data_IF_134566272330
#
_entry.id   IF_134566272330
#
_cell.length_a   1.000
_cell.length_b   1.000
_cell.length_c   1.000
_cell.angle_alpha   90.00
_cell.angle_beta   90.00
_cell.angle_gamma   90.00
#
_symmetry.space_group_name_H-M   'P 1'
#
loop_
_entity.id
_entity.type
_entity.pdbx_description
1 polymer ?
#
# COMPACT_ATOMS: atom_id res chain seq x y z
N UNK A 1 23.70 -2.60 3.61
CA UNK A 1 24.79 -3.07 3.77
C UNK A 1 25.53 -3.23 2.63
N UNK A 2 25.15 -4.50 1.83
CA UNK A 2 25.62 -5.09 0.39
C UNK A 2 25.79 -3.39 -0.67
N UNK A 3 25.07 -2.36 -0.99
CA UNK A 3 25.64 -1.58 -1.37
C UNK A 3 26.51 -0.53 -1.30
N UNK A 4 26.28 -0.27 0.34
CA UNK A 4 27.71 0.71 0.84
C UNK A 4 28.87 -0.13 0.35
N UNK A 5 29.24 -1.57 0.70
CA UNK A 5 30.37 -2.37 0.38
C UNK A 5 30.58 -2.48 -1.04
N UNK A 6 29.49 -2.45 -1.87
CA UNK A 6 30.25 -3.08 -3.20
C UNK A 6 29.74 -1.54 -4.19
N UNK A 7 29.43 -0.03 -3.55
CA UNK A 7 29.49 0.49 -4.74
C UNK A 7 29.87 1.95 -4.13
N UNK A 8 30.45 2.43 -2.82
CA UNK A 8 30.69 3.25 -2.32
C UNK A 8 31.89 3.74 -2.65
N UNK A 9 33.19 3.25 -3.17
CA UNK A 9 33.97 3.22 -3.80
C UNK A 9 33.93 4.48 -5.46
N UNK A 10 33.29 3.32 -5.75
CA UNK A 10 32.43 4.12 -7.45
C UNK A 10 32.00 5.17 -7.45
N UNK A 11 30.51 5.12 -6.36
CA UNK A 11 29.35 6.10 -6.47
C UNK A 11 29.76 6.85 -4.94
N UNK A 12 29.83 7.47 -4.41
CA UNK A 12 30.09 8.11 -2.74
C UNK A 12 28.98 8.83 -3.02
N UNK A 13 28.64 9.36 -3.74
CA UNK A 13 27.36 10.34 -3.59
C UNK A 13 25.83 9.50 -3.24
N UNK A 14 25.62 8.42 -4.20
CA UNK A 14 24.41 7.46 -3.35
C UNK A 14 25.52 6.59 -2.22
N UNK A 15 26.33 5.79 -2.32
CA UNK A 15 26.65 4.93 -1.25
C UNK A 15 27.53 5.27 -0.68
N UNK A 16 28.55 6.11 -0.54
CA UNK A 16 28.92 6.38 0.03
C UNK A 16 28.89 6.30 1.59
N UNK A 17 27.71 6.27 2.55
CA UNK A 17 27.49 6.12 3.55
C UNK A 17 25.89 5.32 3.62
N UNK A 18 25.93 4.20 5.12
CA UNK A 18 24.97 3.90 5.01
C UNK A 18 23.16 4.34 4.89
N UNK A 19 23.32 5.57 6.00
CA UNK A 19 22.26 6.59 5.55
C UNK A 19 21.61 6.83 4.05
N UNK A 20 22.44 7.67 3.07
CA UNK A 20 22.63 8.15 1.92
C UNK A 20 22.30 6.93 1.19
N UNK A 21 22.92 5.63 1.37
CA UNK A 21 22.52 4.23 0.31
C UNK A 21 20.65 3.91 0.73
N UNK A 22 20.49 3.97 2.24
CA UNK A 22 18.83 3.64 2.32
C UNK A 22 18.01 4.92 1.19
N UNK A 23 18.37 6.61 1.26
CA UNK A 23 17.75 7.11 0.44
C UNK A 23 17.88 6.76 -0.62
N UNK A 24 18.76 6.32 -1.36
CA UNK A 24 18.91 6.27 -2.73
C UNK A 24 18.05 4.89 -2.89
N UNK A 25 18.14 3.90 -2.57
CA UNK A 25 17.33 2.29 -2.49
C UNK A 25 15.94 2.55 -2.02
N UNK A 26 15.50 3.67 -1.55
CA UNK A 26 13.71 4.02 -1.53
C UNK A 26 13.70 4.95 -2.23
N UNK A 27 14.36 5.95 -3.44
CA UNK A 27 13.76 6.17 -4.55
C UNK A 27 14.20 5.11 -5.17
N UNK A 28 14.91 4.57 -5.63
CA UNK A 28 14.86 3.24 -6.76
C UNK A 28 13.89 2.55 -6.36
N UNK A 29 13.00 2.27 -4.84
CA UNK A 29 12.03 1.22 -4.66
C UNK A 29 10.76 1.95 -5.20
N UNK A 30 10.56 3.39 -5.00
CA UNK A 30 9.81 3.91 -6.09
C UNK A 30 9.70 4.15 -7.17
N UNK A 31 10.34 3.33 -8.06
CA UNK A 31 10.84 3.11 -9.40
C UNK A 31 10.98 4.72 -10.17
N UNK A 32 12.17 5.53 -9.30
CA UNK A 32 12.50 6.47 -10.12
C UNK A 32 14.20 6.67 -9.52
N UNK A 33 14.52 7.18 -10.59
CA UNK A 33 16.11 6.54 -11.47
C UNK A 33 16.66 5.80 -10.98
N UNK A 34 16.40 4.83 -10.64
CA UNK A 34 17.33 3.41 -10.15
C UNK A 34 17.69 2.84 -11.03
N UNK A 35 17.40 3.02 -12.75
CA UNK A 35 18.21 2.83 -13.46
C UNK A 35 19.92 3.79 -13.59
N UNK A 36 19.36 4.95 -13.51
CA UNK A 36 20.79 6.23 -13.31
C UNK A 36 21.70 5.26 -11.80
N UNK A 37 21.19 4.81 -10.74
CA UNK A 37 22.32 4.10 -9.88
C UNK A 37 22.77 2.97 -10.54
N UNK A 38 21.64 2.11 -11.27
CA UNK A 38 22.58 0.61 -12.15
C UNK A 38 23.25 1.25 -12.97
N UNK A 39 23.16 2.29 -13.82
CA UNK A 39 24.15 2.78 -14.99
C UNK A 39 25.36 3.34 -14.90
N UNK A 40 25.44 4.20 -13.25
CA UNK A 40 26.75 4.72 -12.98
C UNK A 40 27.59 3.50 -12.08
N UNK A 41 27.09 2.35 -11.54
CA UNK A 41 28.35 1.10 -11.32
C UNK A 41 28.35 0.32 -12.46
N UNK A 42 27.39 0.46 -13.62
CA UNK A 42 27.80 -0.33 -14.86
C UNK A 42 28.86 -0.05 -15.32
N UNK A 43 28.60 1.26 -15.74
CA UNK A 43 29.65 2.09 -16.70
C UNK A 43 31.28 3.17 -15.79
N UNK A 44 30.63 2.93 -14.58
CA UNK A 44 31.81 3.85 -13.76
C UNK A 44 30.93 5.48 -13.34
N UNK A 45 31.11 5.86 -12.44
CA UNK A 45 31.04 7.13 -12.00
C UNK A 45 31.82 8.07 -13.76
N UNK A 46 33.31 7.80 -13.47
CA UNK A 46 33.46 8.43 -14.76
C UNK A 46 33.27 8.56 -16.41
N UNK A 47 31.63 7.42 -16.82
CA UNK A 47 31.96 7.29 -17.84
C UNK A 47 30.42 7.61 -17.73
N UNK A 48 29.70 7.35 -17.03
CA UNK A 48 28.16 8.06 -16.88
C UNK A 48 27.46 8.48 -15.96
N UNK A 49 28.69 8.73 -15.12
CA UNK A 49 28.26 9.44 -13.87
C UNK A 49 27.95 11.18 -13.71
N UNK A 50 28.28 11.40 -12.84
CA UNK A 50 27.90 13.21 -12.91
C UNK A 50 28.21 14.75 -13.37
N UNK A 51 28.06 14.04 -14.87
CA UNK A 51 28.44 14.59 -16.58
C UNK A 51 29.84 16.29 -15.87
N UNK A 52 29.00 17.16 -15.63
CA UNK A 52 30.15 18.33 -15.37
C UNK A 52 30.75 18.32 -14.36
N UNK A 53 30.49 17.29 -12.94
CA UNK A 53 30.77 17.29 -11.97
C UNK A 53 31.39 16.19 -11.37
N UNK A 54 32.94 15.89 -12.28
CA UNK A 54 33.45 15.04 -12.40
C UNK A 54 34.36 14.83 -10.89
N UNK A 55 34.73 15.77 -9.87
CA UNK A 55 34.96 15.57 -8.37
C UNK A 55 33.99 14.86 -7.60
N UNK A 56 32.96 14.27 -7.95
CA UNK A 56 32.26 13.69 -7.07
C UNK A 56 32.59 12.43 -7.09
N UNK A 57 33.35 11.52 -8.64
CA UNK A 57 33.82 10.45 -9.02
C UNK A 57 34.97 10.42 -8.12
N UNK A 58 35.27 9.44 -7.09
CA UNK A 58 36.27 8.95 -6.28
C UNK A 58 37.53 7.59 -6.73
N UNK A 59 36.52 6.77 -7.15
CA UNK A 59 37.47 6.04 -7.58
C UNK A 59 36.35 4.78 -8.69
N UNK A 60 36.66 5.08 -9.78
CA UNK A 60 35.71 4.78 -10.88
C UNK A 60 36.19 3.28 -10.58
N UNK A 61 34.52 2.51 -11.05
CA UNK A 61 35.12 0.73 -11.37
C UNK A 61 33.92 0.29 -12.07
N UNK A 62 33.98 -0.66 -13.05
CA UNK A 62 33.36 -1.07 -13.66
C UNK A 62 32.49 -2.64 -13.17
N UNK A 63 31.29 -2.58 -12.76
CA UNK A 63 30.44 -3.95 -12.46
C UNK A 63 29.26 -4.21 -12.95
N UNK A 64 29.68 -4.23 -14.24
CA UNK A 64 28.53 -4.54 -14.98
C UNK A 64 27.38 -5.90 -15.20
N UNK A 65 27.73 -6.99 -14.53
CA UNK A 65 26.89 -8.16 -14.22
C UNK A 65 26.58 -8.19 -12.61
N UNK A 66 27.31 -7.25 -11.44
CA UNK A 66 26.76 -7.21 -10.18
C UNK A 66 25.92 -6.11 -10.23
N UNK A 67 25.98 -4.74 -11.03
CA UNK A 67 24.77 -3.73 -10.89
C UNK A 67 24.12 -4.76 -11.56
N UNK A 68 23.40 -4.95 -12.58
CA UNK A 68 22.73 -5.88 -12.98
C UNK A 68 21.70 -6.15 -12.65
N UNK A 69 22.38 -6.94 -11.37
CA UNK A 69 22.00 -8.68 -10.57
C UNK A 69 21.28 -7.69 -9.56
N UNK A 70 22.27 -7.09 -8.64
CA UNK A 70 21.94 -5.81 -7.83
C UNK A 70 20.26 -5.27 -7.88
N UNK A 71 20.36 -4.80 -8.59
CA UNK A 71 19.77 -3.46 -9.25
C UNK A 71 18.36 -4.18 -9.64
N UNK A 72 18.22 -4.99 -10.70
CA UNK A 72 17.04 -5.99 -11.14
C UNK A 72 15.86 -7.02 -10.31
N UNK A 73 17.19 -7.41 -9.27
CA UNK A 73 16.61 -8.35 -7.75
C UNK A 73 16.31 -7.35 -6.78
N UNK A 74 16.80 -6.02 -6.37
CA UNK A 74 15.87 -5.24 -5.61
C UNK A 74 14.76 -4.45 -6.05
N UNK A 75 14.26 -4.51 -7.47
CA UNK A 75 13.19 -3.96 -8.47
C UNK A 75 12.25 -4.92 -7.97
N UNK A 76 12.32 -5.96 -8.44
CA UNK A 76 11.44 -7.21 -8.37
C UNK A 76 10.91 -7.77 -6.86
N UNK A 77 12.21 -7.36 -6.11
CA UNK A 77 11.47 -7.50 -4.50
C UNK A 77 10.78 -6.46 -4.03
N UNK A 78 11.50 -5.86 -4.17
CA UNK A 78 10.63 -4.17 -3.61
C UNK A 78 9.06 -4.18 -4.19
N UNK A 79 8.98 -3.91 -5.67
CA UNK A 79 7.61 -4.01 -6.41
C UNK A 79 6.66 -5.19 -5.64
N UNK A 80 7.22 -6.36 -5.73
CA UNK A 80 6.31 -7.61 -5.17
C UNK A 80 5.93 -7.20 -3.33
N UNK A 81 6.86 -6.74 -2.68
CA UNK A 81 6.38 -6.00 -1.29
C UNK A 81 5.49 -4.70 -1.49
N UNK A 82 5.58 -4.08 -2.50
CA UNK A 82 4.60 -2.72 -2.09
C UNK A 82 2.80 -3.62 -2.87
N UNK A 83 3.51 -4.29 -3.85
CA UNK A 83 1.91 -4.62 -4.12
C UNK A 83 0.94 -5.86 -3.47
N UNK A 84 1.89 -6.55 -1.96
CA UNK A 84 1.10 -7.59 -0.97
C UNK A 84 1.07 -6.39 -0.04
N UNK A 85 1.65 -5.42 0.18
CA UNK A 85 1.09 -4.21 1.16
C UNK A 85 -0.09 -3.91 0.73
N UNK A 86 -0.21 -3.84 -0.96
CA UNK A 86 -1.34 -2.54 -1.54
C UNK A 86 -2.56 -3.56 -1.30
N UNK A 87 -2.48 -4.52 -1.45
CA UNK A 87 -3.37 -5.77 -1.66
C UNK A 87 -3.64 -6.09 -0.10
N UNK A 88 -2.82 -6.31 0.86
CA UNK A 88 -3.75 -6.49 2.41
C UNK A 88 -4.21 -5.01 2.66
N UNK A 89 -4.43 -3.82 2.43
CA UNK A 89 -4.94 -2.87 2.60
C UNK A 89 -6.22 -2.57 1.71
N UNK A 90 -6.10 -2.98 0.71
CA UNK A 90 -7.54 -3.48 -0.76
C UNK A 90 -8.36 -4.41 0.17
N UNK A 91 -7.75 -5.09 0.42
CA UNK A 91 -8.87 -6.78 0.72
C UNK A 91 -9.81 -5.74 2.15
N UNK A 92 -8.57 -5.10 3.11
CA UNK A 92 -8.95 -4.97 4.16
C UNK A 92 -10.34 -4.02 3.77
N UNK A 93 -9.91 -2.78 3.56
CA UNK A 93 -11.49 -1.92 3.18
C UNK A 93 -12.16 -2.47 2.63
N UNK A 94 -12.13 -3.40 1.53
CA UNK A 94 -13.17 -4.36 1.05
C UNK A 94 -14.32 -5.33 2.43
N UNK A 95 -13.77 -6.18 3.11
CA UNK A 95 -14.22 -6.47 3.89
C UNK A 95 -14.79 -5.72 4.74
N UNK A 96 -14.11 -4.72 5.53
CA UNK A 96 -15.08 -3.56 6.12
C UNK A 96 -16.22 -2.69 5.43
N UNK A 97 -15.95 -2.85 4.56
CA UNK A 97 -16.91 -2.32 3.81
C UNK A 97 -18.24 -3.44 3.62
N UNK A 98 -17.82 -4.80 3.48
CA UNK A 98 -18.98 -5.57 3.15
C UNK A 98 -19.60 -5.55 4.31
N UNK A 99 -18.60 -6.01 5.58
CA UNK A 99 -19.41 -5.89 7.15
C UNK A 99 -20.32 -4.99 7.38
N UNK A 100 -20.15 -3.25 6.64
CA UNK A 100 -20.78 -2.54 7.24
C UNK A 100 -21.95 -2.79 6.89
N UNK A 101 -21.79 -3.16 5.24
CA UNK A 101 -23.30 -3.33 4.14
C UNK A 101 -24.05 -4.46 5.11
N UNK A 102 -23.80 -5.48 5.52
CA UNK A 102 -23.97 -7.02 6.39
C UNK A 102 -24.60 -6.49 7.42
N UNK A 103 -23.74 -5.64 8.41
CA UNK A 103 -24.73 -5.02 9.39
C UNK A 103 -26.18 -3.66 9.44
N UNK A 104 -25.88 -3.00 8.04
CA UNK A 104 -26.71 -2.16 7.69
C UNK A 104 -28.37 -3.01 7.19
N UNK A 105 -27.70 -4.40 6.63
CA UNK A 105 -28.86 -5.18 5.68
C UNK A 105 -29.72 -6.01 7.62
N UNK A 106 -28.63 -6.77 8.18
CA UNK A 106 -29.64 -7.14 9.59
C UNK A 106 -30.35 -5.82 10.26
N UNK A 107 -29.72 -4.56 10.76
CA UNK A 107 -30.78 -3.34 11.55
C UNK A 107 -32.03 -2.82 10.40
N UNK A 108 -32.14 -3.38 8.95
CA UNK A 108 -33.06 -3.03 8.48
C UNK A 108 -34.03 -4.13 8.35
N UNK A 109 -33.52 -5.60 8.54
CA UNK A 109 -34.44 -6.41 8.72
C UNK A 109 -35.28 -6.38 10.63
N UNK A 110 -34.28 -6.14 11.53
CA UNK A 110 -35.03 -6.02 12.93
C UNK A 110 -35.94 -4.57 12.84
N UNK A 111 -35.48 -3.68 12.22
CA UNK A 111 -36.84 -2.41 12.33
C UNK A 111 -37.32 -3.02 11.20
N UNK A 112 -37.78 -3.34 10.48
CA UNK A 112 -38.87 -4.07 9.35
C UNK A 112 -40.13 -5.08 10.18
N UNK A 113 -38.93 -5.99 11.31
CA UNK A 113 -39.62 -6.50 12.07
C UNK A 113 -40.44 -6.07 13.20
N UNK A 114 -39.93 -5.27 13.91
CA UNK A 114 -40.31 -4.50 14.99
C UNK A 114 -41.72 -3.64 14.37
N UNK A 115 -41.39 -3.01 13.05
CA UNK A 115 -42.89 -2.08 12.20
C UNK A 115 -43.85 -3.17 11.97
N UNK A 116 -43.54 -4.29 12.08
CA UNK A 116 -44.66 -5.60 11.59
C UNK A 116 -45.32 -5.55 13.03
N UNK A 117 -44.35 -6.17 14.19
CA UNK A 117 -45.13 -6.30 15.40
C UNK A 117 -45.69 -4.98 15.60
N UNK A 118 -45.76 -4.18 16.02
CA UNK A 118 -46.37 -2.50 16.01
C UNK A 118 -47.32 -2.40 15.66
N UNK A 119 -47.13 -2.62 14.17
CA UNK A 119 -48.64 -2.84 13.19
C UNK A 119 -49.44 -3.26 13.96
N UNK A 120 -49.21 -4.65 14.05
CA UNK A 120 -50.13 -5.75 14.52
C UNK A 120 -51.14 -5.82 16.18
N UNK A 121 -49.97 -4.86 17.28
CA UNK A 121 -50.60 -4.19 18.44
C UNK A 121 -51.49 -3.62 18.45
N UNK A 122 -51.18 -2.80 17.26
CA UNK A 122 -51.91 -1.59 17.16
C UNK A 122 -53.25 -1.59 16.70
N UNK A 123 -53.18 -2.30 15.34
CA UNK A 123 -53.82 -3.62 15.30
C UNK A 123 -55.64 -4.32 16.26
N UNK A 124 -54.97 -4.95 16.55
CA UNK A 124 -55.31 -5.81 17.95
C UNK A 124 -55.91 -5.06 18.43
N UNK A 125 -55.45 -3.75 19.04
CA UNK A 125 -55.79 -3.01 20.37
C UNK A 125 -57.16 -1.94 19.52
N UNK A 126 -57.07 -2.11 18.18
CA UNK A 126 -58.31 -0.96 18.06
C UNK A 126 -59.40 -2.21 17.97
N UNK A 127 -59.54 -3.29 17.59
CA UNK A 127 -60.62 -4.23 17.17
C UNK A 127 -60.78 -4.28 18.73
N UNK A 128 -59.99 -4.82 20.02
CA UNK A 128 -60.85 -4.64 21.17
C UNK A 128 -61.67 -3.40 21.92
N UNK A 129 -60.90 -2.04 21.23
CA UNK A 129 -62.31 -1.31 21.69
C UNK A 129 -63.28 -1.06 20.74
N UNK A 130 -63.70 -1.49 19.72
CA UNK A 130 -64.59 -1.34 18.99
C UNK A 130 -65.60 -2.83 19.58
N UNK A 131 -64.74 -3.43 19.91
CA UNK A 131 -65.59 -4.74 20.47
C UNK A 131 -66.20 -4.27 22.13
N UNK A 132 -65.46 -4.16 23.18
CA UNK A 132 -66.00 -2.93 24.19
C UNK A 132 -66.84 -1.99 23.82
N UNK A 133 -67.09 -1.18 22.75
CA UNK A 133 -68.15 -0.71 22.43
C UNK A 133 -69.91 -0.89 21.99
N UNK A 134 -69.68 -2.34 21.18
CA UNK A 134 -70.89 -2.70 20.73
C UNK A 134 -71.44 -3.42 22.08
N UNK A 135 -70.41 -3.89 22.62
CA UNK A 135 -71.16 -4.43 23.84
C UNK A 135 -71.88 -3.49 25.18
N UNK A 136 -71.81 -2.35 24.85
CA UNK A 136 -71.94 -1.56 25.74
C UNK A 136 -73.04 -0.62 25.35
N UNK A 137 -73.83 -0.85 24.40
CA UNK A 137 -74.93 -0.56 23.49
C UNK A 137 -76.23 -1.51 23.54
#
# INVERSE_FOLDING_TARGET
>A
MIGTTAFSKNDPVHFGELPISMVSLLRAATFEDWTDLMYIQMYSCAEYGYGDHPELCTEPSKMPIISVIYFVSFIVISGLVILNLVIGVIIQSMTEAKGSLEKDEELRKTIKNIDFIVKKIRARKFEEMLEKKEGES
#
